data_IF_282030155843
#
_entry.id   IF_282030155843
#
_cell.length_a   1.000
_cell.length_b   1.000
_cell.length_c   1.000
_cell.angle_alpha   90.00
_cell.angle_beta   90.00
_cell.angle_gamma   90.00
#
_symmetry.space_group_name_H-M   'P 1'
#
loop_
_entity.id
_entity.type
_entity.pdbx_description
1 polymer ?
#
# COMPACT_ATOMS: atom_id res chain seq x y z
N UNK A 1 5.31 -10.77 0.30
CA UNK A 1 4.14 -11.13 1.52
C UNK A 1 4.72 -11.03 2.64
N UNK A 2 4.34 -9.69 3.40
CA UNK A 2 4.63 -10.24 4.72
C UNK A 2 3.99 -10.53 5.56
N UNK A 3 4.14 -10.70 6.69
CA UNK A 3 3.75 -11.34 7.76
C UNK A 3 2.06 -11.10 7.89
N UNK A 4 1.94 -9.41 8.03
CA UNK A 4 0.67 -9.14 8.35
C UNK A 4 -0.30 -9.42 7.03
N UNK A 5 0.37 -9.51 5.79
CA UNK A 5 -0.50 -10.13 4.78
C UNK A 5 -0.96 -11.52 4.58
N UNK A 6 0.15 -12.21 5.30
CA UNK A 6 -0.23 -13.51 5.12
C UNK A 6 -1.62 -14.01 6.36
N UNK A 7 -1.43 -13.68 7.60
CA UNK A 7 -2.14 -13.33 8.70
C UNK A 7 -3.40 -13.13 8.07
N UNK A 8 -3.98 -12.26 7.43
CA UNK A 8 -5.02 -11.24 7.01
C UNK A 8 -6.13 -12.47 5.51
N UNK A 9 -4.59 -13.08 5.22
CA UNK A 9 -5.26 -13.91 3.29
C UNK A 9 -5.70 -14.96 4.17
N UNK A 10 -5.16 -15.84 5.35
CA UNK A 10 -5.57 -17.15 5.78
C UNK A 10 -6.80 -16.99 6.99
N UNK A 11 -7.28 -16.03 7.35
CA UNK A 11 -8.08 -16.08 8.44
C UNK A 11 -9.95 -15.41 7.68
N UNK A 12 -9.44 -14.37 6.41
CA UNK A 12 -10.51 -14.09 5.62
C UNK A 12 -10.71 -15.20 4.47
N UNK A 13 -12.23 -15.07 3.83
CA UNK A 13 -12.33 -15.85 2.61
C UNK A 13 -11.69 -15.38 1.65
N UNK A 14 -11.10 -16.63 0.59
CA UNK A 14 -10.08 -16.44 -0.75
C UNK A 14 -10.96 -15.22 -1.35
N UNK A 15 -12.06 -14.92 -1.48
CA UNK A 15 -12.41 -14.15 -2.67
C UNK A 15 -11.90 -12.25 -1.84
N UNK A 16 -12.49 -12.34 -0.50
CA UNK A 16 -11.61 -10.94 0.27
C UNK A 16 -10.47 -10.87 0.00
N UNK A 17 -9.74 -11.84 0.77
CA UNK A 17 -8.36 -11.84 0.40
C UNK A 17 -7.83 -11.08 -1.50
N UNK A 18 -8.44 -11.98 -1.82
CA UNK A 18 -8.44 -11.35 -3.51
C UNK A 18 -8.83 -9.95 -4.16
N UNK A 19 -10.01 -9.53 -3.24
CA UNK A 19 -10.08 -8.35 -3.14
C UNK A 19 -9.49 -7.01 -2.32
N UNK A 20 -9.09 -7.63 -0.89
CA UNK A 20 -7.93 -6.34 -0.64
C UNK A 20 -6.62 -6.62 -1.27
N UNK A 21 -6.20 -7.39 -1.94
CA UNK A 21 -4.90 -7.35 -2.60
C UNK A 21 -4.74 -6.87 -4.03
N UNK A 22 -6.14 -6.28 -4.67
CA UNK A 22 -6.73 -6.18 -5.81
C UNK A 22 -6.39 -4.51 -5.15
N UNK A 23 -7.17 -4.36 -4.28
CA UNK A 23 -7.42 -2.90 -4.11
C UNK A 23 -6.25 -2.25 -3.38
N UNK A 24 -5.39 -2.67 -2.32
CA UNK A 24 -4.46 -2.41 -1.80
C UNK A 24 -3.14 -1.88 -3.19
N UNK A 25 -3.29 -2.90 -3.97
CA UNK A 25 -2.47 -3.01 -5.35
C UNK A 25 -2.48 -1.10 -5.85
N UNK A 26 -3.76 -0.44 -5.73
CA UNK A 26 -4.51 0.62 -6.71
C UNK A 26 -3.62 1.68 -5.57
N UNK A 27 -3.30 1.80 -4.36
CA UNK A 27 -3.01 2.67 -3.38
C UNK A 27 -1.41 2.68 -3.42
N UNK A 28 -0.81 3.36 -3.71
CA UNK A 28 0.10 3.84 -4.67
C UNK A 28 0.93 5.02 -3.20
N UNK A 29 2.30 4.49 -3.02
CA UNK A 29 3.14 5.25 -2.06
C UNK A 29 3.87 5.87 -2.81
N UNK A 30 3.99 7.38 -2.95
CA UNK A 30 4.96 8.14 -3.45
C UNK A 30 5.69 9.10 -2.52
N UNK A 31 7.24 8.93 -3.05
CA UNK A 31 8.21 9.92 -2.26
C UNK A 31 8.53 10.52 -3.03
N UNK A 32 8.76 11.87 -2.39
CA UNK A 32 9.86 13.39 -3.02
C UNK A 32 10.49 12.97 -3.48
N UNK A 33 11.30 12.03 -3.83
CA UNK A 33 12.30 12.00 -4.81
C UNK A 33 11.97 10.78 -6.26
N UNK A 34 10.53 11.02 -6.37
CA UNK A 34 9.69 10.78 -7.74
C UNK A 34 9.66 8.82 -7.39
N UNK A 35 9.81 8.06 -6.74
CA UNK A 35 10.20 6.46 -6.27
C UNK A 35 8.22 6.68 -6.22
N UNK A 36 7.56 5.68 -6.53
CA UNK A 36 6.04 5.45 -6.85
C UNK A 36 6.49 3.84 -6.22
N UNK A 37 5.45 3.01 -5.56
CA UNK A 37 5.00 1.57 -5.18
C UNK A 37 4.15 1.64 -4.81
N UNK A 38 3.25 0.67 -4.71
CA UNK A 38 2.07 0.15 -3.87
C UNK A 38 2.47 -0.18 -2.68
N UNK A 39 1.25 0.43 -2.07
CA UNK A 39 0.94 -0.53 -0.73
C UNK A 39 1.34 -1.88 -0.31
N UNK A 40 0.86 -2.40 -1.26
CA UNK A 40 0.86 -4.02 -1.05
C UNK A 40 2.21 -4.36 -1.68
N UNK A 41 2.96 -3.98 -2.00
CA UNK A 41 4.12 -4.34 -2.65
C UNK A 41 5.13 -4.18 -1.41
N UNK A 42 4.55 -2.90 -0.66
CA UNK A 42 5.52 -2.27 0.53
C UNK A 42 5.12 -3.31 1.71
N UNK A 43 4.30 -4.56 1.59
CA UNK A 43 3.45 -4.64 2.76
C UNK A 43 2.83 -4.63 3.39
N UNK A 44 1.98 -3.39 3.34
CA UNK A 44 1.05 -2.74 3.80
C UNK A 44 -0.38 -3.47 3.12
N UNK A 45 -1.83 -3.32 3.89
CA UNK A 45 -2.93 -3.28 3.45
C UNK A 45 -3.80 -2.40 3.34
N UNK A 46 -4.58 -1.56 2.43
CA UNK A 46 -5.28 -0.69 2.07
C UNK A 46 -6.70 -1.23 1.62
N UNK A 47 -7.76 -1.56 2.39
CA UNK A 47 -9.23 -2.22 2.02
C UNK A 47 -9.90 -1.26 2.67
N UNK A 48 -11.31 -1.08 1.55
CA UNK A 48 -12.11 -0.65 1.63
C UNK A 48 -11.82 1.09 2.38
N UNK A 49 -10.53 1.83 2.25
CA UNK A 49 -9.76 2.59 2.43
C UNK A 49 -10.55 3.90 1.65
N UNK A 50 -10.15 5.13 2.54
CA UNK A 50 -10.05 6.63 2.04
C UNK A 50 -9.82 7.30 1.97
N UNK A 51 -9.20 8.17 1.61
CA UNK A 51 -8.55 9.34 1.85
C UNK A 51 -6.99 9.42 1.12
N UNK A 52 -6.43 10.37 1.21
CA UNK A 52 -4.85 10.77 1.03
C UNK A 52 -4.02 11.10 1.88
N UNK A 53 -3.85 9.62 3.07
CA UNK A 53 -3.07 10.80 4.11
C UNK A 53 -1.39 10.80 3.41
N UNK A 54 -0.64 11.58 4.34
CA UNK A 54 0.68 11.31 4.20
C UNK A 54 1.42 10.85 5.72
N UNK A 55 2.35 9.81 5.29
CA UNK A 55 3.20 8.62 6.16
C UNK A 55 4.55 9.38 6.20
N UNK A 56 5.63 9.65 7.44
CA UNK A 56 6.54 9.65 7.95
C UNK A 56 7.10 8.38 7.43
N UNK A 57 7.59 7.99 6.16
CA UNK A 57 8.31 7.15 6.29
C UNK A 57 9.56 6.81 5.62
N UNK A 58 10.69 5.48 5.35
CA UNK A 58 12.37 5.62 4.84
C UNK A 58 11.94 4.94 3.39
N UNK A 59 12.46 5.97 2.88
CA UNK A 59 12.09 5.38 0.82
C UNK A 59 13.07 4.28 0.94
N UNK A 60 12.76 3.21 -0.02
CA UNK A 60 13.46 2.22 -0.68
C UNK A 60 14.89 2.43 -1.33
N UNK A 61 14.32 3.43 -2.06
CA UNK A 61 14.81 3.72 -3.07
C UNK A 61 16.17 5.19 -2.77
N UNK A 62 15.62 5.85 -2.54
CA UNK A 62 16.65 7.31 -1.89
C UNK A 62 17.15 7.12 -0.22
N UNK A 63 16.81 5.84 0.23
CA UNK A 63 17.13 5.76 1.73
C UNK A 63 16.76 7.35 2.46
N UNK A 64 16.09 8.29 2.07
CA UNK A 64 15.70 9.33 2.88
C UNK A 64 14.87 9.03 3.41
N UNK A 65 14.41 9.67 5.08
CA UNK A 65 13.18 9.64 5.70
C UNK A 65 12.22 10.39 5.34
N UNK A 66 11.09 10.33 4.48
CA UNK A 66 10.50 11.75 4.37
C UNK A 66 8.75 11.59 4.31
N UNK A 67 8.04 12.58 4.28
CA UNK A 67 6.84 12.45 4.07
C UNK A 67 6.26 11.94 2.81
N UNK A 68 5.70 10.53 2.95
CA UNK A 68 5.43 9.89 1.54
C UNK A 68 3.36 10.44 1.76
N UNK A 69 3.20 10.60 0.29
CA UNK A 69 1.75 10.55 -0.02
C UNK A 69 1.25 9.71 -0.20
N UNK A 70 0.29 8.91 0.23
CA UNK A 70 -0.29 7.37 -0.57
C UNK A 70 -2.30 8.44 -1.04
N UNK A 71 -1.97 7.96 -2.58
CA UNK A 71 -3.00 7.93 -3.31
C UNK A 71 -3.99 6.79 -3.67
N UNK A 72 -4.72 6.40 -4.22
CA UNK A 72 -5.86 5.47 -4.92
C UNK A 72 -5.40 6.13 -6.59
N UNK A 73 -4.98 5.40 -7.28
CA UNK A 73 -5.12 5.85 -8.43
C UNK A 73 -6.29 4.78 -9.03
N UNK A 74 -7.00 5.78 -9.06
CA UNK A 74 -8.43 5.74 -9.42
C UNK A 74 -8.08 5.94 -11.28
N UNK A 75 -8.42 4.51 -12.10
CA UNK A 75 -8.43 4.32 -13.07
C UNK A 75 -9.78 5.42 -13.45
N UNK A 76 -9.49 6.62 -14.37
CA UNK A 76 -10.43 7.18 -14.63
C UNK A 76 -11.27 6.50 -16.15
#
# INVERSE_FOLDING_TARGET
MTGLQKFFTNILPAAWAKDMEAESRQWMVRCTCGYEQSVWELGGIRWKAKGNPKQLRRCPQCGQQTWHTITRKTNL
#
